data_IF_694994897885
#
_entry.id   IF_694994897885
#
_cell.length_a   1.000
_cell.length_b   1.000
_cell.length_c   1.000
_cell.angle_alpha   90.00
_cell.angle_beta   90.00
_cell.angle_gamma   90.00
#
_symmetry.space_group_name_H-M   'P 1'
#
loop_
_entity.id
_entity.type
_entity.pdbx_description
1 polymer ?
#
# COMPACT_ATOMS: atom_id res chain seq x y z
N UNK A 1 1.06 -12.05 -13.15
CA UNK A 1 0.10 -11.47 -12.09
C UNK A 1 0.28 -12.19 -10.79
N UNK A 2 0.65 -12.29 -9.25
CA UNK A 2 0.65 -12.98 -8.08
C UNK A 2 -1.19 -13.97 -8.36
N UNK A 3 -1.15 -14.75 -7.56
CA UNK A 3 -2.19 -15.29 -7.45
C UNK A 3 -3.14 -14.83 -6.80
N UNK A 4 -4.56 -15.00 -7.12
CA UNK A 4 -5.33 -14.22 -6.42
C UNK A 4 -5.18 -15.16 -4.76
N UNK A 5 -5.49 -14.37 -3.71
CA UNK A 5 -5.40 -14.92 -2.47
C UNK A 5 -5.40 -13.56 -1.32
N UNK A 6 -5.34 -13.99 -0.11
CA UNK A 6 -4.45 -13.25 0.91
C UNK A 6 -3.02 -13.17 0.76
N UNK A 7 -2.57 -11.83 1.09
CA UNK A 7 -1.45 -11.63 0.92
C UNK A 7 -1.00 -10.89 2.27
N UNK A 8 0.78 -10.72 3.02
CA UNK A 8 1.02 -9.77 3.92
C UNK A 8 0.62 -8.26 3.72
N UNK A 9 0.88 -7.23 4.83
CA UNK A 9 0.79 -6.45 4.68
C UNK A 9 2.41 -5.66 3.99
N UNK A 10 3.20 -6.76 4.17
CA UNK A 10 4.44 -6.30 3.54
C UNK A 10 4.43 -6.37 2.41
N UNK A 11 3.85 -7.47 1.56
CA UNK A 11 3.65 -8.18 0.55
C UNK A 11 2.64 -6.95 -0.45
N UNK A 12 1.88 -6.82 0.14
CA UNK A 12 1.05 -5.36 0.09
C UNK A 12 1.60 -3.93 -0.83
N UNK A 13 2.30 -3.43 0.04
CA UNK A 13 3.39 -2.41 0.27
C UNK A 13 4.97 -2.56 -0.66
N UNK A 14 4.54 -3.72 -1.04
CA UNK A 14 5.95 -3.82 -1.63
C UNK A 14 5.36 -4.07 -3.28
N UNK A 15 4.17 -4.92 -4.08
CA UNK A 15 3.27 -4.49 -5.24
C UNK A 15 2.93 -2.98 -5.35
N UNK A 16 2.59 -2.46 -4.31
CA UNK A 16 2.36 -0.88 -4.33
C UNK A 16 3.19 -0.03 -4.84
N UNK A 17 4.34 -0.09 -4.29
CA UNK A 17 5.75 0.47 -4.78
C UNK A 17 5.93 0.00 -6.05
N UNK A 18 6.19 -1.31 -6.59
CA UNK A 18 5.79 -1.99 -8.19
C UNK A 18 5.28 -1.39 -9.08
N UNK A 19 3.82 -0.83 -8.50
CA UNK A 19 3.00 0.04 -9.11
C UNK A 19 3.33 1.41 -9.18
N UNK A 20 4.59 1.84 -8.77
CA UNK A 20 5.15 3.60 -8.60
C UNK A 20 4.19 4.17 -7.60
N UNK A 21 3.73 3.52 -6.31
CA UNK A 21 3.60 4.08 -5.13
C UNK A 21 4.26 4.47 -4.26
N UNK A 22 4.10 5.92 -3.75
CA UNK A 22 5.07 6.48 -2.57
C UNK A 22 4.11 6.16 -1.33
N UNK A 23 5.29 5.85 -0.48
CA UNK A 23 5.27 5.65 0.88
C UNK A 23 5.94 4.44 1.83
N UNK A 24 4.90 3.76 3.05
CA UNK A 24 3.81 4.86 3.38
C UNK A 24 4.68 5.94 4.58
N UNK A 25 3.11 6.27 4.30
CA UNK A 25 3.43 7.93 5.45
C UNK A 25 2.52 7.28 6.87
N UNK A 26 3.37 7.59 7.89
CA UNK A 26 1.93 7.71 8.98
C UNK A 26 1.34 8.92 8.93
N UNK A 27 -0.33 8.24 8.61
CA UNK A 27 -1.66 9.10 9.31
C UNK A 27 -1.80 8.42 10.53
N UNK A 28 -2.82 9.11 11.25
CA UNK A 28 -3.19 9.11 12.85
C UNK A 28 -3.25 7.52 12.88
N UNK A 29 -4.39 7.15 12.45
CA UNK A 29 -5.16 5.79 12.73
C UNK A 29 -4.60 4.56 11.32
N UNK A 30 -4.35 5.00 10.48
CA UNK A 30 -3.95 4.03 9.05
C UNK A 30 -2.72 5.01 8.13
N UNK A 31 -1.80 4.26 7.47
CA UNK A 31 -0.53 5.00 6.94
C UNK A 31 -1.37 4.95 5.52
N UNK A 32 -0.33 5.48 4.53
CA UNK A 32 -1.27 5.89 3.04
C UNK A 32 0.00 5.98 1.98
N UNK A 33 -0.32 5.90 1.33
CA UNK A 33 0.50 5.55 -0.15
C UNK A 33 0.33 6.24 -0.93
N UNK A 34 0.78 7.29 -1.69
CA UNK A 34 0.71 8.16 -2.95
C UNK A 34 1.07 7.67 -4.16
N UNK A 35 -0.45 7.88 -5.59
CA UNK A 35 0.68 7.79 -6.63
C UNK A 35 -0.37 9.10 -7.59
N UNK A 36 0.46 10.01 -7.95
CA UNK A 36 -0.48 11.32 -8.86
C UNK A 36 -1.26 11.77 -7.36
N UNK A 37 -2.55 11.70 -8.03
CA UNK A 37 -4.01 12.12 -7.38
C UNK A 37 -4.40 11.09 -6.28
N UNK A 38 -3.79 9.76 -6.84
CA UNK A 38 -4.71 8.46 -6.32
C UNK A 38 -3.78 8.69 -4.80
N UNK A 39 -4.93 8.90 -3.54
CA UNK A 39 -4.36 8.25 -2.32
C UNK A 39 -4.86 7.53 -1.86
N UNK A 40 -4.33 6.28 -1.41
CA UNK A 40 -4.62 4.97 -0.80
C UNK A 40 -4.17 4.68 0.37
N UNK A 41 -5.30 4.18 1.15
CA UNK A 41 -5.08 4.43 2.88
C UNK A 41 -4.55 2.73 2.75
N UNK A 42 -3.42 2.36 3.56
CA UNK A 42 -3.15 0.92 4.01
C UNK A 42 -4.01 0.48 5.06
N UNK A 43 -4.65 -0.80 4.92
CA UNK A 43 -4.93 -1.13 6.20
C UNK A 43 -4.31 -1.70 7.57
N UNK A 44 -4.33 -1.85 8.47
CA UNK A 44 -4.02 -1.58 9.71
C UNK A 44 -3.76 -3.38 9.52
N UNK A 45 -2.80 -3.96 10.54
CA UNK A 45 -3.16 -5.40 11.28
C UNK A 45 -4.48 -5.57 12.01
#
# INVERSE_FOLDING_TARGET
MPHPGPITRAELIRYLRILAFEGPYSGGKHQFMFKCMVRLRLPNP
#
